data_IF_940903580444
#
_entry.id   IF_940903580444
#
_cell.length_a   1.000
_cell.length_b   1.000
_cell.length_c   1.000
_cell.angle_alpha   90.00
_cell.angle_beta   90.00
_cell.angle_gamma   90.00
#
_symmetry.space_group_name_H-M   'P 1'
#
loop_
_entity.id
_entity.type
_entity.pdbx_description
1 polymer ?
#
# COMPACT_ATOMS: atom_id res chain seq x y z
N UNK A 1 21.76 -20.44 39.64
CA UNK A 1 21.68 -21.11 38.11
C UNK A 1 21.34 -20.41 36.60
N UNK A 2 20.61 -19.62 36.92
CA UNK A 2 20.14 -18.41 35.78
C UNK A 2 21.15 -17.83 35.34
N UNK A 3 22.10 -16.80 36.47
CA UNK A 3 23.04 -15.83 36.32
C UNK A 3 24.32 -16.43 35.68
N UNK A 4 24.66 -17.81 36.13
CA UNK A 4 25.30 -18.53 35.43
C UNK A 4 24.90 -18.84 33.66
N UNK A 5 23.98 -19.12 33.60
CA UNK A 5 23.31 -19.38 32.23
C UNK A 5 23.52 -18.23 31.31
N UNK A 6 23.12 -16.94 31.97
CA UNK A 6 23.27 -15.62 31.50
C UNK A 6 24.56 -15.51 31.13
N UNK A 7 25.25 -15.56 32.47
CA UNK A 7 27.00 -14.96 31.86
C UNK A 7 27.57 -15.82 31.04
N UNK A 8 27.37 -17.34 30.84
CA UNK A 8 27.98 -18.17 29.66
C UNK A 8 26.68 -17.43 28.12
N UNK A 9 25.93 -17.07 28.14
CA UNK A 9 25.33 -16.54 27.34
C UNK A 9 25.77 -15.53 26.50
N UNK A 10 25.89 -14.33 27.33
CA UNK A 10 26.48 -13.21 26.93
C UNK A 10 28.21 -13.25 26.27
N UNK A 11 28.85 -14.55 26.84
CA UNK A 11 30.19 -14.79 26.42
C UNK A 11 30.14 -15.45 25.26
N UNK A 12 29.48 -16.51 24.97
CA UNK A 12 29.56 -17.06 23.56
C UNK A 12 28.91 -16.07 22.64
N UNK A 13 27.96 -15.15 22.63
CA UNK A 13 27.53 -13.77 22.00
C UNK A 13 28.65 -12.81 21.92
N UNK A 14 29.56 -12.25 22.66
CA UNK A 14 30.64 -11.92 22.33
C UNK A 14 31.33 -12.30 21.18
N UNK A 15 32.22 -11.65 19.83
CA UNK A 15 32.48 -12.31 18.96
C UNK A 15 33.69 -12.76 19.32
N UNK A 16 34.77 -12.80 20.09
CA UNK A 16 36.10 -13.10 20.54
C UNK A 16 35.80 -14.46 20.96
N UNK A 17 35.26 -14.98 21.95
CA UNK A 17 34.76 -15.83 22.49
C UNK A 17 34.14 -16.87 22.09
N UNK A 18 32.95 -16.47 21.03
CA UNK A 18 32.39 -16.86 19.95
C UNK A 18 32.90 -17.84 19.35
N UNK A 19 34.02 -17.24 18.34
CA UNK A 19 34.49 -17.71 17.15
C UNK A 19 35.52 -18.63 17.80
N UNK A 20 36.29 -18.34 19.06
CA UNK A 20 37.13 -19.47 19.76
C UNK A 20 36.73 -20.91 20.18
N UNK A 21 35.14 -20.40 20.80
CA UNK A 21 34.97 -21.73 21.17
C UNK A 21 34.69 -22.54 19.72
N UNK A 22 33.53 -21.71 18.09
CA UNK A 22 33.33 -22.52 17.29
C UNK A 22 34.86 -23.15 16.58
N UNK A 23 36.11 -22.75 16.67
CA UNK A 23 37.09 -23.08 16.19
C UNK A 23 37.73 -24.07 17.11
N UNK A 24 37.01 -23.74 17.82
CA UNK A 24 37.35 -25.56 18.80
C UNK A 24 36.44 -26.51 18.53
N UNK A 25 35.40 -26.37 17.88
CA UNK A 25 34.66 -27.36 17.92
C UNK A 25 35.68 -28.32 16.41
N UNK A 26 35.70 -27.19 15.60
CA UNK A 26 36.22 -26.63 14.11
C UNK A 26 37.43 -27.68 13.90
N UNK A 27 38.12 -27.70 14.96
CA UNK A 27 39.66 -28.12 14.80
C UNK A 27 39.44 -29.50 15.14
N UNK A 28 39.01 -29.66 16.37
CA UNK A 28 39.03 -31.06 17.17
C UNK A 28 37.97 -31.51 16.37
N UNK A 29 37.05 -31.30 15.80
CA UNK A 29 35.55 -32.26 15.56
C UNK A 29 36.00 -34.35 15.06
N UNK A 30 37.61 -34.34 14.24
CA UNK A 30 37.73 -35.96 14.38
C UNK A 30 37.93 -36.45 15.97
N UNK A 31 38.92 -35.69 16.89
CA UNK A 31 38.79 -36.07 18.31
C UNK A 31 37.28 -36.21 19.11
N UNK A 32 36.47 -35.26 19.27
CA UNK A 32 34.74 -35.26 19.76
C UNK A 32 34.35 -36.28 18.87
N UNK A 33 34.23 -36.83 17.48
CA UNK A 33 33.33 -37.78 16.94
C UNK A 33 34.52 -39.07 17.43
N UNK A 34 35.32 -38.93 17.51
CA UNK A 34 35.86 -40.70 17.80
C UNK A 34 35.70 -40.87 19.66
N UNK A 35 35.27 -39.87 19.97
CA UNK A 35 34.95 -39.89 21.82
C UNK A 35 33.51 -40.50 21.36
N UNK A 36 32.51 -39.60 20.83
CA UNK A 36 31.01 -39.76 20.98
C UNK A 36 31.10 -41.50 19.84
N UNK A 37 31.68 -41.72 18.66
CA UNK A 37 31.81 -42.90 18.14
C UNK A 37 32.32 -44.41 18.20
N UNK A 38 33.25 -44.10 18.57
CA UNK A 38 33.96 -45.42 19.33
C UNK A 38 33.53 -46.25 20.12
N UNK A 39 33.42 -47.50 19.89
CA UNK A 39 32.98 -48.73 20.53
C UNK A 39 33.51 -49.66 21.86
N UNK A 40 34.77 -49.00 21.93
CA UNK A 40 36.09 -49.24 23.02
C UNK A 40 35.51 -48.78 24.17
N UNK A 41 36.56 -49.35 24.82
CA UNK A 41 36.62 -49.10 26.58
C UNK A 41 36.95 -47.69 26.87
N UNK A 42 36.37 -47.07 27.65
CA UNK A 42 36.50 -45.70 27.78
C UNK A 42 37.70 -44.77 27.64
N UNK A 43 38.63 -45.95 28.31
CA UNK A 43 39.87 -45.61 28.43
C UNK A 43 40.81 -45.89 26.57
N UNK A 44 40.46 -46.40 25.91
CA UNK A 44 40.71 -46.34 24.05
C UNK A 44 39.96 -45.26 23.71
N UNK A 45 39.02 -44.86 24.18
CA UNK A 45 38.64 -44.19 23.22
C UNK A 45 39.06 -42.34 23.61
N UNK A 46 39.61 -42.24 24.94
CA UNK A 46 40.55 -41.43 25.67
C UNK A 46 41.84 -41.23 25.13
N UNK A 47 42.13 -42.52 24.20
CA UNK A 47 43.72 -42.64 23.81
C UNK A 47 43.25 -42.49 22.19
N UNK A 48 42.20 -42.76 21.86
CA UNK A 48 42.46 -41.83 20.51
C UNK A 48 42.07 -40.87 20.44
N UNK A 49 41.23 -40.07 21.40
CA UNK A 49 41.30 -38.59 21.01
C UNK A 49 42.51 -37.93 21.34
N UNK A 50 43.45 -38.42 22.40
CA UNK A 50 44.96 -37.51 22.86
C UNK A 50 45.85 -37.94 21.65
N UNK A 51 45.24 -39.02 20.67
CA UNK A 51 46.10 -39.14 19.66
C UNK A 51 45.93 -37.97 18.20
N UNK A 52 44.70 -38.04 18.38
CA UNK A 52 44.08 -37.00 17.00
C UNK A 52 44.21 -35.17 17.90
N UNK A 53 44.30 -35.07 19.04
CA UNK A 53 44.40 -34.11 19.65
C UNK A 53 45.70 -33.80 20.00
N UNK A 54 46.00 -32.21 20.17
CA UNK A 54 47.34 -31.52 20.93
C UNK A 54 46.54 -30.15 21.99
N UNK A 55 47.95 -30.21 22.42
CA UNK A 55 47.48 -28.83 23.15
C UNK A 55 47.33 -27.61 22.33
N UNK A 56 48.05 -27.63 21.27
CA UNK A 56 47.76 -26.27 19.98
C UNK A 56 46.76 -26.64 19.30
N UNK A 57 45.90 -27.69 19.19
CA UNK A 57 44.75 -27.97 18.81
C UNK A 57 43.61 -27.35 19.62
N UNK A 58 43.65 -28.32 20.67
CA UNK A 58 42.67 -27.62 22.11
C UNK A 58 42.79 -26.39 22.35
N UNK A 59 43.84 -25.41 22.52
CA UNK A 59 43.95 -24.38 23.14
C UNK A 59 44.22 -23.65 22.86
N UNK A 60 45.56 -22.98 22.14
CA UNK A 60 46.24 -21.97 21.41
C UNK A 60 45.36 -21.76 20.11
N UNK A 61 45.50 -22.70 18.93
CA UNK A 61 45.11 -22.40 17.71
C UNK A 61 43.54 -21.71 17.70
N UNK A 62 42.39 -22.36 18.49
CA UNK A 62 41.16 -21.70 18.71
C UNK A 62 41.18 -20.40 19.07
N UNK A 63 41.92 -20.16 20.17
CA UNK A 63 42.03 -18.96 20.60
C UNK A 63 42.82 -17.71 19.39
N UNK A 64 43.82 -18.22 18.48
CA UNK A 64 44.36 -17.37 17.61
C UNK A 64 43.33 -16.81 16.30
N UNK A 65 42.65 -18.35 16.23
CA UNK A 65 41.47 -18.61 14.87
C UNK A 65 40.52 -17.37 15.59
N UNK A 66 40.02 -17.83 16.89
CA UNK A 66 38.85 -16.16 17.40
C UNK A 66 39.49 -14.98 17.48
N UNK A 67 40.87 -14.90 17.71
CA UNK A 67 41.33 -13.56 17.85
C UNK A 67 41.03 -12.86 16.42
N UNK A 68 41.73 -13.57 15.28
CA UNK A 68 41.58 -13.15 13.78
C UNK A 68 40.48 -13.07 13.24
N UNK A 69 39.84 -14.23 13.36
CA UNK A 69 38.03 -13.84 12.90
C UNK A 69 37.35 -12.58 13.72
N UNK A 70 37.78 -12.25 14.71
CA UNK A 70 37.27 -11.08 15.39
C UNK A 70 37.59 -9.59 14.86
N UNK A 71 38.81 -10.31 14.38
CA UNK A 71 39.88 -8.35 13.96
C UNK A 71 39.40 -8.38 12.70
N UNK A 72 39.13 -9.71 11.99
CA UNK A 72 38.96 -9.34 10.37
C UNK A 72 37.24 -8.94 10.59
N UNK A 73 36.40 -9.06 10.91
CA UNK A 73 34.73 -8.62 10.95
C UNK A 73 34.72 -7.44 10.73
N UNK A 74 35.54 -6.46 11.46
CA UNK A 74 35.49 -5.05 11.14
C UNK A 74 36.14 -4.47 9.16
N UNK A 75 37.05 -5.59 8.53
CA UNK A 75 37.72 -5.16 7.69
C UNK A 75 36.55 -6.07 6.61
N UNK A 76 35.98 -6.69 6.80
CA UNK A 76 34.89 -7.55 6.18
C UNK A 76 33.80 -6.65 6.00
N UNK A 77 33.21 -6.16 7.11
CA UNK A 77 32.05 -5.49 7.23
C UNK A 77 32.56 -4.09 6.39
N UNK A 78 33.77 -3.40 6.33
CA UNK A 78 33.83 -2.37 5.64
C UNK A 78 34.07 -2.62 4.16
N UNK A 79 34.65 -3.70 3.52
CA UNK A 79 34.52 -4.28 2.19
C UNK A 79 33.48 -4.37 1.64
N UNK A 80 32.35 -4.77 2.35
CA UNK A 80 31.04 -5.26 2.02
C UNK A 80 30.45 -3.88 1.98
N UNK A 81 30.62 -2.77 2.66
CA UNK A 81 30.20 -1.49 2.82
C UNK A 81 31.06 -0.54 1.27
N UNK A 82 31.99 -0.91 1.25
CA UNK A 82 32.55 -0.78 -0.16
C UNK A 82 31.82 -0.88 -1.18
N UNK A 83 31.83 -2.57 -1.32
CA UNK A 83 31.36 -2.70 -2.70
C UNK A 83 29.78 -2.31 -2.64
N UNK A 84 28.77 -2.22 -1.08
CA UNK A 84 27.99 -1.62 -1.22
C UNK A 84 27.64 0.05 -1.32
N UNK A 85 28.23 0.14 -1.47
CA UNK A 85 28.09 2.37 -1.57
C UNK A 85 27.84 2.19 -2.91
N UNK A 86 28.16 2.39 -4.00
CA UNK A 86 27.43 2.40 -5.45
C UNK A 86 25.92 1.93 -5.32
N UNK A 87 25.73 0.81 -5.28
CA UNK A 87 24.39 0.35 -5.26
C UNK A 87 23.23 0.61 -4.06
N UNK A 88 23.79 1.06 -3.14
CA UNK A 88 22.86 1.55 -2.10
C UNK A 88 22.49 3.33 -2.47
N UNK A 89 23.60 3.99 -3.20
CA UNK A 89 23.83 5.16 -3.16
C UNK A 89 22.85 5.72 -5.04
N UNK A 90 22.58 4.67 -5.54
CA UNK A 90 21.70 4.43 -6.85
C UNK A 90 20.02 4.38 -6.42
N UNK A 91 19.88 3.49 -5.43
CA UNK A 91 18.96 3.35 -4.59
C UNK A 91 18.34 4.04 -3.53
N UNK A 92 19.40 5.03 -3.10
CA UNK A 92 18.77 5.89 -2.40
C UNK A 92 18.36 7.58 -3.74
N UNK A 93 19.43 7.50 -4.64
CA UNK A 93 19.01 8.47 -5.50
C UNK A 93 17.36 8.13 -6.03
N UNK A 94 17.09 7.21 -6.21
CA UNK A 94 15.64 6.80 -6.93
C UNK A 94 14.57 7.25 -6.27
N UNK A 95 14.55 6.82 -4.72
CA UNK A 95 14.01 6.74 -3.88
C UNK A 95 14.01 8.36 -3.65
N UNK A 96 15.12 9.57 -3.38
CA UNK A 96 14.84 10.90 -3.63
C UNK A 96 13.99 10.90 -4.82
N UNK A 97 14.42 10.55 -5.62
CA UNK A 97 13.60 11.22 -7.14
C UNK A 97 12.25 10.80 -7.39
N UNK A 98 11.52 9.66 -6.17
CA UNK A 98 10.40 9.45 -6.17
C UNK A 98 9.74 10.19 -5.40
N UNK A 99 10.35 10.83 -3.72
CA UNK A 99 9.71 11.28 -3.25
C UNK A 99 9.69 12.58 -3.87
N UNK A 100 10.73 13.31 -4.21
CA UNK A 100 10.37 14.59 -5.17
C UNK A 100 9.48 14.69 -6.17
N UNK A 101 9.06 13.68 -6.90
CA UNK A 101 7.94 13.45 -8.04
C UNK A 101 6.69 13.67 -7.09
N UNK A 102 6.81 13.05 -6.06
CA UNK A 102 5.37 12.56 -5.12
C UNK A 102 5.43 14.23 -4.62
N UNK A 103 6.37 14.82 -4.11
CA UNK A 103 6.00 16.61 -3.86
C UNK A 103 5.83 17.45 -4.29
N UNK A 104 6.23 17.22 -5.73
CA UNK A 104 5.64 18.30 -7.04
C UNK A 104 4.31 18.04 -7.27
N UNK A 105 3.59 16.74 -7.05
CA UNK A 105 2.59 16.87 -7.67
C UNK A 105 1.37 16.64 -6.40
N UNK A 106 1.80 16.87 -5.57
CA UNK A 106 1.12 17.11 -4.73
C UNK A 106 1.26 18.92 -4.38
N UNK A 107 2.05 19.20 -4.34
CA UNK A 107 2.15 21.22 -4.69
C UNK A 107 1.34 21.60 -6.19
N UNK A 108 1.54 20.91 -7.00
CA UNK A 108 0.34 20.84 -8.36
C UNK A 108 -0.91 20.63 -7.82
N UNK A 109 -1.40 19.59 -7.31
CA UNK A 109 -3.12 19.31 -6.76
C UNK A 109 -3.36 20.33 -5.65
N UNK A 110 -2.30 21.20 -4.58
CA UNK A 110 -2.86 22.20 -4.03
C UNK A 110 -2.95 23.43 -4.66
N UNK A 111 -2.40 23.48 -6.09
CA UNK A 111 -2.11 24.84 -6.65
C UNK A 111 -3.60 24.64 -7.30
N UNK A 112 -3.77 23.69 -7.89
CA UNK A 112 -5.24 23.55 -8.50
C UNK A 112 -5.96 23.34 -7.72
N UNK A 113 -6.51 23.14 -6.23
CA UNK A 113 -7.41 23.35 -5.27
C UNK A 113 -7.56 24.65 -5.02
N UNK A 114 -6.59 25.32 -4.46
CA UNK A 114 -6.64 26.92 -4.47
C UNK A 114 -7.16 27.88 -5.77
N UNK A 115 -6.44 27.38 -6.68
CA UNK A 115 -7.22 28.14 -8.30
C UNK A 115 -9.03 28.22 -8.01
N UNK A 116 -9.51 26.79 -7.90
CA UNK A 116 -10.88 26.13 -7.89
C UNK A 116 -11.56 27.03 -6.72
N UNK A 117 -10.82 26.29 -5.47
CA UNK A 117 -11.54 27.75 -4.28
C UNK A 117 -11.73 28.92 -5.07
N UNK A 118 -10.93 29.81 -5.28
CA UNK A 118 -10.75 31.53 -6.20
C UNK A 118 -11.66 31.25 -6.91
N UNK A 119 -11.70 30.33 -7.70
CA UNK A 119 -13.03 30.53 -9.27
C UNK A 119 -13.84 30.50 -8.59
N UNK A 120 -14.66 29.40 -7.75
CA UNK A 120 -15.67 29.08 -6.71
C UNK A 120 -15.76 30.50 -6.27
N UNK A 121 -15.11 31.29 -5.57
CA UNK A 121 -15.48 32.52 -4.63
C UNK A 121 -15.90 33.86 -5.35
N UNK A 122 -15.05 33.69 -7.02
CA UNK A 122 -15.54 34.63 -7.71
C UNK A 122 -16.49 34.40 -8.13
N UNK A 123 -17.69 33.46 -8.64
CA UNK A 123 -18.94 32.51 -9.03
C UNK A 123 -19.85 33.05 -7.91
N UNK A 124 -19.47 33.23 -6.63
CA UNK A 124 -20.37 33.13 -5.98
C UNK A 124 -20.64 35.19 -5.58
N UNK A 125 -19.32 35.13 -5.88
CA UNK A 125 -19.67 36.69 -5.72
C UNK A 125 -20.15 37.57 -6.90
N UNK A 126 -19.89 36.90 -8.22
CA UNK A 126 -20.74 37.24 -9.42
C UNK A 126 -22.43 36.66 -9.54
N UNK A 127 -22.52 35.71 -8.66
CA UNK A 127 -24.34 35.54 -8.12
C UNK A 127 -25.03 36.66 -7.57
N UNK A 128 -24.15 36.62 -6.33
CA UNK A 128 -24.64 37.48 -5.33
C UNK A 128 -24.80 39.05 -6.01
N UNK A 129 -24.21 39.34 -6.94
CA UNK A 129 -24.03 41.03 -7.80
C UNK A 129 -25.25 40.37 -8.62
N UNK A 130 -25.42 39.57 -9.15
CA UNK A 130 -26.51 39.22 -10.39
C UNK A 130 -28.11 39.36 -9.67
N UNK A 131 -27.72 38.52 -8.04
CA UNK A 131 -29.40 38.82 -7.33
C UNK A 131 -29.78 40.22 -6.67
N UNK A 132 -28.57 40.58 -6.63
CA UNK A 132 -28.38 42.41 -6.44
C UNK A 132 -29.17 43.21 -7.31
N UNK A 133 -28.74 43.09 -8.75
CA UNK A 133 -29.37 43.62 -9.80
C UNK A 133 -30.39 43.39 -10.51
N UNK A 134 -30.99 42.03 -10.10
CA UNK A 134 -32.57 41.95 -9.66
C UNK A 134 -33.53 42.11 -8.70
N UNK A 135 -32.73 42.18 -7.56
CA UNK A 135 -33.34 43.04 -6.57
C UNK A 135 -33.87 44.27 -6.67
N UNK A 136 -33.26 45.23 -7.78
CA UNK A 136 -33.37 46.62 -7.87
C UNK A 136 -34.44 46.80 -9.30
N UNK A 137 -34.29 45.31 -10.36
CA UNK A 137 -35.30 45.57 -11.56
C UNK A 137 -36.90 45.78 -10.66
N UNK A 138 -37.12 47.07 -10.81
CA UNK A 138 -38.64 47.30 -10.11
C UNK A 138 -40.20 46.91 -11.25
N UNK A 139 -40.00 46.16 -11.58
CA UNK A 139 -40.93 45.77 -13.16
C UNK A 139 -41.46 44.60 -12.59
N UNK A 140 -42.00 43.98 -11.33
CA UNK A 140 -42.94 43.05 -10.30
C UNK A 140 -42.92 41.72 -11.87
N UNK A 141 -43.53 42.24 -12.58
CA UNK A 141 -43.56 40.82 -13.90
C UNK A 141 -42.62 40.00 -14.64
N UNK A 142 -41.47 41.26 -14.66
CA UNK A 142 -40.17 40.58 -15.80
C UNK A 142 -39.29 39.82 -14.36
N UNK A 143 -39.28 40.31 -13.10
CA UNK A 143 -38.89 39.40 -12.29
C UNK A 143 -38.90 38.06 -11.92
N UNK A 144 -40.41 37.84 -11.92
CA UNK A 144 -40.70 36.68 -11.82
C UNK A 144 -40.48 35.90 -12.85
N UNK A 145 -40.79 36.36 -14.32
CA UNK A 145 -40.65 35.77 -15.37
C UNK A 145 -38.87 35.11 -15.72
N UNK A 146 -37.89 35.35 -15.17
CA UNK A 146 -36.95 35.84 -15.14
C UNK A 146 -36.57 34.33 -13.97
N UNK A 147 -37.01 34.51 -13.01
CA UNK A 147 -36.72 33.97 -11.40
C UNK A 147 -37.09 32.05 -12.11
N UNK A 148 -38.21 32.34 -12.97
CA UNK A 148 -39.04 30.67 -13.32
C UNK A 148 -38.16 30.18 -14.33
N UNK A 149 -37.46 31.46 -15.01
CA UNK A 149 -36.84 30.66 -16.54
C UNK A 149 -35.30 30.29 -15.97
N UNK A 150 -34.53 30.94 -14.97
CA UNK A 150 -33.08 30.78 -14.34
C UNK A 150 -33.33 29.58 -13.20
N UNK A 151 -34.58 29.25 -12.79
CA UNK A 151 -34.98 27.63 -11.85
C UNK A 151 -34.76 26.87 -13.07
N UNK A 152 -35.68 26.80 -14.14
CA UNK A 152 -35.79 25.67 -15.01
C UNK A 152 -34.78 25.42 -15.40
N UNK A 153 -33.52 26.59 -16.32
CA UNK A 153 -32.25 26.21 -16.64
C UNK A 153 -31.38 25.40 -15.63
N UNK A 154 -31.65 25.76 -14.28
CA UNK A 154 -30.78 25.31 -12.78
C UNK A 154 -31.31 23.38 -13.15
N UNK A 155 -32.34 23.26 -13.32
CA UNK A 155 -32.61 22.11 -13.34
C UNK A 155 -32.07 21.20 -14.44
N UNK A 156 -32.31 21.67 -15.14
CA UNK A 156 -31.96 21.23 -16.85
C UNK A 156 -30.29 21.38 -16.81
N UNK A 157 -29.09 21.61 -16.24
CA UNK A 157 -28.50 21.39 -15.40
C UNK A 157 -28.08 20.27 -14.98
N UNK A 158 -28.81 19.90 -13.94
CA UNK A 158 -28.70 19.44 -12.47
C UNK A 158 -28.78 17.66 -12.89
N UNK A 159 -30.17 17.97 -13.66
CA UNK A 159 -30.54 16.49 -14.50
C UNK A 159 -29.61 15.90 -15.81
N UNK A 160 -28.20 15.29 -15.74
CA UNK A 160 -28.00 14.97 -17.22
C UNK A 160 -27.48 13.54 -16.80
N UNK A 161 -27.78 12.98 -16.28
CA UNK A 161 -27.90 11.53 -15.98
C UNK A 161 -28.14 10.57 -17.69
N UNK A 162 -27.88 9.67 -18.03
CA UNK A 162 -28.16 8.98 -19.29
C UNK A 162 -29.12 7.93 -18.34
N UNK A 163 -30.52 7.57 -19.79
CA UNK A 163 -30.79 6.50 -19.12
C UNK A 163 -30.73 5.36 -18.23
N UNK A 164 -29.18 5.00 -18.44
CA UNK A 164 -28.42 3.79 -18.29
C UNK A 164 -27.83 3.88 -16.83
N UNK A 165 -27.30 5.18 -16.72
CA UNK A 165 -27.01 5.96 -15.36
C UNK A 165 -28.22 5.62 -14.28
N UNK A 166 -29.13 6.34 -14.70
CA UNK A 166 -30.59 6.41 -13.59
C UNK A 166 -30.65 4.73 -13.34
N UNK A 167 -31.29 4.10 -14.57
CA UNK A 167 -31.37 2.81 -14.37
C UNK A 167 -30.81 1.55 -13.11
N UNK A 168 -29.44 2.15 -13.49
CA UNK A 168 -27.89 1.41 -12.43
C UNK A 168 -27.93 2.20 -11.16
N UNK A 169 -28.63 3.54 -10.67
CA UNK A 169 -28.36 4.24 -9.69
C UNK A 169 -29.82 3.63 -8.75
N UNK A 170 -30.76 3.44 -9.63
CA UNK A 170 -32.17 2.91 -9.09
C UNK A 170 -31.87 1.55 -8.50
N UNK A 171 -31.50 0.58 -9.67
CA UNK A 171 -31.18 -0.97 -8.86
C UNK A 171 -30.50 -0.87 -7.87
N UNK A 172 -28.94 -0.14 -7.66
CA UNK A 172 -28.45 -0.11 -6.40
C UNK A 172 -28.82 0.24 -5.35
N UNK A 173 -30.12 1.45 -5.55
CA UNK A 173 -30.70 1.86 -4.00
C UNK A 173 -32.16 1.24 -3.29
N UNK A 174 -31.89 -0.18 -4.56
CA UNK A 174 -33.29 -0.73 -4.48
C UNK A 174 -32.97 -1.64 -3.13
N UNK A 175 -31.47 -1.96 -2.44
CA UNK A 175 -31.04 -2.45 -1.41
C UNK A 175 -30.73 -1.66 -0.63
N UNK A 176 -30.53 -1.82 0.66
CA UNK A 176 -29.89 -1.36 1.76
C UNK A 176 -28.75 -0.66 1.98
N UNK A 177 -28.17 -1.59 1.29
CA UNK A 177 -26.66 -1.68 0.86
C UNK A 177 -25.84 -0.86 0.02
N UNK A 178 -26.50 -0.31 -0.98
CA UNK A 178 -26.28 0.45 -1.73
C UNK A 178 -24.75 0.26 -2.85
N UNK A 179 -24.99 -0.83 -3.67
CA UNK A 179 -23.58 -1.38 -3.95
C UNK A 179 -23.63 -1.99 -5.44
N UNK A 180 -22.91 -1.57 -6.02
CA UNK A 180 -22.85 -2.17 -7.30
C UNK A 180 -21.32 -2.83 -7.64
N UNK A 181 -21.64 -4.03 -8.10
CA UNK A 181 -20.15 -4.55 -8.30
C UNK A 181 -20.04 -5.00 -9.87
N UNK A 182 -18.79 -4.98 -10.17
CA UNK A 182 -18.49 -5.71 -11.32
C UNK A 182 -17.27 -6.83 -11.50
N UNK A 183 -18.01 -8.24 -11.35
CA UNK A 183 -17.20 -8.89 -11.38
C UNK A 183 -16.64 -9.12 -12.47
N UNK A 184 -15.04 -9.64 -12.52
CA UNK A 184 -14.38 -9.87 -13.31
C UNK A 184 -13.77 -11.52 -13.16
N UNK A 185 -14.81 -11.78 -14.13
CA UNK A 185 -15.06 -13.84 -14.34
C UNK A 185 -14.26 -14.34 -15.95
N UNK A 186 -13.32 -14.88 -16.16
CA UNK A 186 -13.21 -15.12 -17.08
C UNK A 186 -14.21 -16.50 -17.75
N UNK A 187 -14.98 -14.95 -19.06
CA UNK A 187 -16.18 -15.70 -19.56
C UNK A 187 -17.46 -14.89 -19.47
N UNK A 188 -17.55 -14.10 -18.69
CA UNK A 188 -18.74 -13.12 -18.76
C UNK A 188 -18.99 -11.76 -17.89
N UNK A 189 -18.95 -10.87 -18.42
CA UNK A 189 -18.98 -9.27 -18.07
C UNK A 189 -19.79 -9.33 -17.96
N UNK A 190 -20.59 -8.50 -16.45
CA UNK A 190 -21.44 -7.82 -15.98
C UNK A 190 -21.22 -7.01 -14.86
N UNK A 191 -22.51 -6.12 -15.25
CA UNK A 191 -22.08 -5.17 -13.70
C UNK A 191 -23.90 -5.53 -12.89
N UNK A 192 -23.71 -6.03 -11.95
CA UNK A 192 -24.73 -6.07 -10.80
C UNK A 192 -24.60 -5.07 -9.65
N UNK A 193 -26.36 -4.64 -10.30
CA UNK A 193 -26.77 -3.54 -8.80
C UNK A 193 -27.79 -4.00 -8.25
N UNK A 194 -28.05 -3.90 -6.87
CA UNK A 194 -28.90 -5.08 -6.34
C UNK A 194 -29.38 -6.48 -6.53
N UNK A 195 -30.80 -6.81 -7.78
CA UNK A 195 -30.89 -7.55 -7.84
C UNK A 195 -30.68 -8.10 -8.87
N UNK A 196 -30.35 -7.00 -9.53
CA UNK A 196 -30.42 -7.50 -11.08
C UNK A 196 -28.79 -6.93 -11.50
N UNK A 197 -28.69 -7.82 -12.98
CA UNK A 197 -27.73 -8.33 -13.51
C UNK A 197 -27.66 -7.18 -15.13
N UNK A 198 -26.84 -6.27 -15.22
CA UNK A 198 -26.77 -5.39 -16.60
C UNK A 198 -25.65 -5.77 -17.36
N UNK A 199 -25.17 -5.43 -18.60
CA UNK A 199 -24.25 -5.79 -19.75
C UNK A 199 -24.54 -7.35 -20.28
N UNK A 200 -25.40 -8.05 -19.69
CA UNK A 200 -25.54 -9.40 -20.36
C UNK A 200 -25.05 -9.88 -21.80
N UNK A 201 -26.27 -8.85 -22.32
CA UNK A 201 -26.72 -9.79 -23.81
C UNK A 201 -25.43 -9.40 -24.69
N UNK A 202 -24.32 -8.41 -24.59
CA UNK A 202 -23.56 -8.36 -25.81
C UNK A 202 -22.51 -7.34 -25.00
N UNK A 203 -21.31 -7.17 -25.62
CA UNK A 203 -19.89 -6.35 -25.24
C UNK A 203 -20.37 -5.05 -25.34
N UNK A 204 -21.06 -4.79 -26.48
CA UNK A 204 -21.62 -3.25 -26.72
C UNK A 204 -22.33 -3.13 -25.37
N UNK A 205 -23.71 -3.66 -24.90
CA UNK A 205 -24.77 -3.42 -24.28
C UNK A 205 -23.30 -3.84 -22.78
N UNK A 206 -22.58 -3.99 -22.37
CA UNK A 206 -21.76 -3.97 -21.07
C UNK A 206 -20.59 -2.69 -21.52
N UNK A 207 -20.37 -2.08 -22.45
CA UNK A 207 -19.80 -0.67 -22.72
C UNK A 207 -20.91 0.54 -22.51
N UNK A 208 -21.91 0.13 -22.40
CA UNK A 208 -22.72 1.22 -22.14
C UNK A 208 -23.36 1.46 -21.04
N UNK A 209 -23.25 -0.14 -19.97
CA UNK A 209 -23.37 0.12 -18.82
C UNK A 209 -21.99 0.61 -18.04
N UNK A 210 -21.04 0.48 -18.58
CA UNK A 210 -19.96 -0.05 -17.96
C UNK A 210 -19.49 1.78 -17.93
N UNK A 211 -20.16 2.48 -19.01
CA UNK A 211 -19.99 4.07 -19.22
C UNK A 211 -21.09 4.66 -18.08
N UNK A 212 -22.12 4.24 -18.06
CA UNK A 212 -22.98 4.76 -16.89
C UNK A 212 -22.78 4.76 -15.87
N UNK A 213 -21.96 3.76 -15.55
CA UNK A 213 -21.34 3.86 -14.08
C UNK A 213 -19.98 4.58 -13.98
N UNK A 214 -19.28 4.98 -15.16
CA UNK A 214 -18.38 5.60 -14.91
C UNK A 214 -18.58 7.35 -14.69
N UNK A 215 -19.75 7.71 -15.26
CA UNK A 215 -20.94 8.35 -15.37
C UNK A 215 -21.13 9.01 -13.73
N UNK A 216 -22.06 8.33 -13.29
CA UNK A 216 -21.68 8.11 -11.99
C UNK A 216 -20.56 8.28 -10.61
N UNK A 217 -19.62 7.66 -11.10
CA UNK A 217 -18.44 8.00 -10.40
C UNK A 217 -18.00 9.09 -10.50
N UNK A 218 -18.06 9.79 -12.08
CA UNK A 218 -17.54 11.34 -12.36
C UNK A 218 -18.51 12.34 -11.70
N UNK A 219 -19.88 12.18 -11.49
CA UNK A 219 -20.78 12.65 -11.26
C UNK A 219 -20.76 13.02 -9.33
N UNK A 220 -19.98 11.92 -8.80
CA UNK A 220 -19.56 11.76 -7.66
C UNK A 220 -20.82 10.85 -6.41
N UNK A 221 -22.13 10.36 -7.49
CA UNK A 221 -23.22 9.96 -6.94
C UNK A 221 -22.84 8.47 -6.12
N UNK A 222 -22.02 7.66 -7.07
CA UNK A 222 -21.39 6.51 -6.45
C UNK A 222 -19.74 6.97 -6.47
N UNK A 223 -19.25 6.35 -5.61
CA UNK A 223 -17.74 5.94 -4.75
C UNK A 223 -17.13 4.81 -5.15
N UNK A 224 -16.01 4.40 -5.67
CA UNK A 224 -14.87 2.67 -5.55
C UNK A 224 -14.79 2.72 -3.92
N UNK A 225 -15.20 1.74 -3.85
CA UNK A 225 -14.63 0.84 -2.30
C UNK A 225 -13.69 -0.44 -2.49
N UNK A 226 -12.57 -0.28 -2.49
CA UNK A 226 -11.50 -1.02 -2.23
C UNK A 226 -10.11 -1.06 -3.05
N UNK A 227 -9.21 -1.55 -3.75
CA UNK A 227 -8.48 -1.25 -4.25
C UNK A 227 -8.69 -2.04 -5.91
N UNK A 228 -9.30 -2.24 -6.09
CA UNK A 228 -9.61 -3.33 -7.79
C UNK A 228 -10.84 -2.54 -8.69
N UNK A 229 -11.79 -1.70 -8.15
CA UNK A 229 -12.46 -1.19 -8.57
C UNK A 229 -13.44 -1.97 -9.57
N UNK A 230 -13.86 -2.96 -8.17
CA UNK A 230 -14.84 -4.08 -8.38
C UNK A 230 -15.61 -3.75 -7.58
N UNK A 231 -15.88 -3.27 -6.94
CA UNK A 231 -16.80 -2.09 -5.78
C UNK A 231 -17.43 -0.92 -5.86
N UNK A 232 -18.36 -0.87 -5.67
CA UNK A 232 -18.66 0.82 -5.51
C UNK A 232 -19.84 0.77 -4.94
N UNK A 233 -19.94 2.00 -4.11
CA UNK A 233 -20.70 2.31 -3.00
C UNK A 233 -21.66 3.69 -3.65
N UNK A 234 -22.85 3.69 -3.02
CA UNK A 234 -23.60 5.22 -3.48
C UNK A 234 -22.99 5.74 -2.33
N UNK A 235 -23.24 7.29 -2.82
CA UNK A 235 -22.54 8.17 -1.72
C UNK A 235 -24.01 8.59 -1.78
N UNK A 236 -23.72 9.94 -0.47
CA UNK A 236 -24.97 10.50 0.46
C UNK A 236 -25.78 11.25 -0.76
N UNK A 237 -24.74 11.64 -1.64
CA UNK A 237 -25.70 12.57 -3.27
C UNK A 237 -26.17 11.76 -3.42
N UNK A 238 -26.00 10.52 -4.31
CA UNK A 238 -26.63 9.45 -4.55
C UNK A 238 -27.98 8.90 -4.52
N UNK A 239 -27.86 8.46 -2.81
CA UNK A 239 -29.26 7.94 -2.37
C UNK A 239 -30.32 9.00 -2.57
N UNK A 240 -29.89 10.94 -1.96
CA UNK A 240 -31.19 11.85 -2.50
C UNK A 240 -31.13 12.36 -3.92
N UNK A 241 -30.57 11.53 -4.55
CA UNK A 241 -30.57 11.61 -6.43
C UNK A 241 -31.39 10.30 -6.56
N UNK A 242 -31.26 8.91 -6.04
CA UNK A 242 -32.32 8.27 -6.45
C UNK A 242 -33.55 8.25 -5.98
N UNK A 243 -33.51 8.82 -4.80
CA UNK A 243 -34.88 9.48 -4.00
C UNK A 243 -35.93 10.19 -4.58
N UNK A 244 -35.37 11.01 -5.37
CA UNK A 244 -35.63 12.19 -5.97
C UNK A 244 -36.51 11.98 -7.20
N UNK A 245 -35.73 10.65 -8.09
CA UNK A 245 -36.26 9.81 -9.36
C UNK A 245 -37.24 9.42 -9.52
#
# INVERSE_FOLDING_TARGET
MKDVVDAINSRIKSPYFGYAVLAFFALNWRGIFLLAVSTGSPAERLQLFDTETSFWSLAILPLIIGALVAASTHWLRYLFLLVAKKPLGLIENSNLEAEHRKFIRQAELEQVRADLAAQRESELIDRAKRDESIAEISDESKKKELEEEIKKIRNERDVKLSEKARELLLSAASEDKGVIMTPKTLGEQSIQAGKKSFGKNSKRDYAEYQSALNELVTSRYVQPVGHKGEIYELTHEGWQLADAL
#
